data_IF_272661749021
#
_entry.id   IF_272661749021
#
_cell.length_a   1.000
_cell.length_b   1.000
_cell.length_c   1.000
_cell.angle_alpha   90.00
_cell.angle_beta   90.00
_cell.angle_gamma   90.00
#
_symmetry.space_group_name_H-M   'P 1'
#
loop_
_entity.id
_entity.type
_entity.pdbx_description
1 polymer ?
#
# COMPACT_ATOMS: atom_id res chain seq x y z
N UNK A 1 3.10 17.75 -9.34
CA UNK A 1 2.12 16.99 -8.67
C UNK A 1 1.87 17.67 -7.43
N UNK A 2 0.88 18.25 -7.14
CA UNK A 2 0.25 18.56 -5.67
C UNK A 2 -0.37 17.18 -5.06
N UNK A 3 -0.32 16.63 -4.26
CA UNK A 3 -0.73 15.57 -3.69
C UNK A 3 -2.19 15.80 -2.85
N UNK A 4 -2.04 17.25 -1.94
CA UNK A 4 -3.26 17.43 -1.37
C UNK A 4 -4.60 17.60 -1.39
N UNK A 5 -4.90 17.58 -3.12
CA UNK A 5 -6.08 17.37 -3.52
C UNK A 5 -6.49 15.87 -3.64
N UNK A 6 -5.70 14.88 -3.32
CA UNK A 6 -6.34 13.59 -3.12
C UNK A 6 -6.10 12.86 -2.11
N UNK A 7 -6.51 13.96 -0.76
CA UNK A 7 -5.99 13.34 0.01
C UNK A 7 -7.27 14.08 1.37
N UNK A 8 -8.06 12.91 2.06
CA UNK A 8 -9.15 13.44 2.59
C UNK A 8 -8.65 13.90 4.76
N UNK A 9 -7.48 13.25 4.46
CA UNK A 9 -6.86 13.39 5.97
C UNK A 9 -5.05 14.09 5.89
N UNK A 10 -5.09 15.37 6.50
CA UNK A 10 -3.91 16.12 6.35
C UNK A 10 -2.96 15.67 7.28
N UNK A 11 -3.21 15.10 8.17
CA UNK A 11 -2.56 14.81 8.93
C UNK A 11 -1.20 13.37 8.77
N UNK A 12 -1.07 12.93 7.71
CA UNK A 12 -0.89 12.21 7.48
C UNK A 12 0.82 11.95 8.00
N UNK A 13 1.24 10.90 8.70
CA UNK A 13 2.63 10.81 9.53
C UNK A 13 3.30 9.72 8.35
N UNK A 14 4.54 9.68 7.47
CA UNK A 14 5.10 8.76 6.53
C UNK A 14 6.70 9.28 7.18
N UNK A 15 7.32 8.54 7.63
CA UNK A 15 8.59 8.63 7.85
C UNK A 15 9.54 7.17 6.67
N UNK A 16 10.34 8.14 6.26
CA UNK A 16 11.49 7.12 5.10
C UNK A 16 13.03 7.82 5.00
N UNK A 17 13.42 6.94 4.69
CA UNK A 17 14.91 7.60 4.45
C UNK A 17 15.51 8.46 3.06
N UNK A 18 14.36 8.31 2.42
CA UNK A 18 14.48 9.14 1.08
C UNK A 18 13.24 10.40 0.78
N UNK A 19 13.75 11.47 0.98
CA UNK A 19 12.95 12.74 0.58
C UNK A 19 11.31 12.51 -0.34
N UNK A 20 10.65 11.35 -0.02
CA UNK A 20 9.68 11.55 -0.84
C UNK A 20 8.59 13.11 -0.38
N UNK A 21 7.64 13.37 -1.03
CA UNK A 21 6.86 14.35 -0.56
C UNK A 21 5.75 13.68 0.58
N UNK A 22 5.54 14.82 1.24
CA UNK A 22 4.28 14.38 2.92
C UNK A 22 5.29 14.05 3.58
N UNK A 23 6.36 13.38 3.69
CA UNK A 23 7.40 12.02 4.71
C UNK A 23 8.14 13.16 5.43
N UNK A 24 8.55 12.85 6.46
CA UNK A 24 9.56 13.25 7.17
C UNK A 24 10.91 12.12 7.08
N UNK A 25 11.72 13.02 7.33
CA UNK A 25 13.01 12.15 6.75
C UNK A 25 13.54 11.63 8.20
N UNK A 26 14.45 10.45 8.01
CA UNK A 26 15.45 9.78 8.99
C UNK A 26 15.91 9.35 8.18
N UNK A 27 17.52 9.17 8.06
CA UNK A 27 18.65 8.31 7.31
C UNK A 27 19.19 7.44 8.18
N UNK A 28 18.79 7.37 9.33
CA UNK A 28 19.96 6.51 10.17
C UNK A 28 19.23 5.19 10.49
N UNK A 29 19.36 4.12 10.28
CA UNK A 29 18.14 3.10 10.46
C UNK A 29 17.57 2.39 11.46
N UNK A 30 18.54 2.82 12.86
CA UNK A 30 18.21 2.79 13.96
C UNK A 30 17.13 3.35 14.70
N UNK A 31 17.46 4.83 14.82
CA UNK A 31 16.94 6.05 14.81
C UNK A 31 15.34 6.14 14.17
N UNK A 32 15.43 5.46 12.81
CA UNK A 32 14.26 5.06 12.04
C UNK A 32 13.55 3.89 12.94
N UNK A 33 13.70 2.97 13.38
CA UNK A 33 12.93 2.00 13.93
C UNK A 33 12.36 2.32 15.09
N UNK A 34 13.28 3.55 15.62
CA UNK A 34 13.09 4.07 17.30
C UNK A 34 11.47 4.59 16.76
N UNK A 35 11.86 5.48 15.76
CA UNK A 35 10.46 6.59 15.81
C UNK A 35 9.13 5.93 14.94
N UNK A 36 9.17 5.36 14.09
CA UNK A 36 8.30 4.62 12.81
C UNK A 36 7.24 4.32 13.99
N UNK A 37 7.24 4.11 15.10
CA UNK A 37 6.19 3.66 16.29
C UNK A 37 4.99 4.78 16.46
N UNK A 38 5.27 6.25 16.28
CA UNK A 38 4.40 7.43 16.29
C UNK A 38 4.36 7.84 14.74
N UNK A 39 4.54 7.16 13.96
CA UNK A 39 4.19 6.91 12.33
C UNK A 39 3.05 6.16 12.12
N UNK A 40 2.33 6.20 11.03
CA UNK A 40 1.39 5.80 10.30
C UNK A 40 2.08 4.26 10.08
N UNK A 41 3.83 4.44 8.97
CA UNK A 41 4.47 3.48 8.75
C UNK A 41 5.67 4.35 8.07
N UNK A 42 6.72 3.27 8.61
CA UNK A 42 7.91 4.10 7.63
C UNK A 42 8.41 3.22 6.68
N UNK A 43 8.98 3.76 5.52
CA UNK A 43 9.41 3.56 4.47
C UNK A 43 10.67 3.41 4.49
N UNK A 44 11.85 2.11 4.31
CA UNK A 44 13.43 2.18 4.02
C UNK A 44 13.20 2.05 2.78
N UNK A 45 14.51 2.37 1.99
CA UNK A 45 14.99 1.88 0.68
C UNK A 45 16.31 1.74 0.76
N UNK A 46 16.93 0.14 0.37
CA UNK A 46 18.47 0.27 0.39
C UNK A 46 18.94 0.52 -0.75
N UNK A 47 18.41 0.30 -1.79
CA UNK A 47 19.24 1.15 -3.04
C UNK A 47 18.20 2.07 -3.68
N UNK A 48 18.70 3.29 -3.77
CA UNK A 48 18.08 4.41 -4.41
C UNK A 48 18.38 4.70 -5.79
N UNK A 49 17.06 3.81 -6.25
CA UNK A 49 17.29 3.75 -7.87
C UNK A 49 16.33 4.71 -8.71
N UNK A 50 16.17 5.17 -9.65
CA UNK A 50 15.26 5.79 -10.10
C UNK A 50 13.84 4.76 -10.51
N UNK A 51 12.94 5.17 -10.41
CA UNK A 51 11.51 3.96 -10.67
C UNK A 51 11.68 3.09 -9.34
N UNK A 52 11.41 3.37 -8.66
CA UNK A 52 11.59 1.94 -7.21
C UNK A 52 9.95 1.83 -7.03
N UNK A 53 9.79 0.27 -7.26
CA UNK A 53 8.65 -0.53 -7.25
C UNK A 53 8.80 -0.94 -5.72
N UNK A 54 7.08 -1.08 -5.20
CA UNK A 54 6.91 -1.79 -4.00
C UNK A 54 7.57 -3.05 -3.33
N UNK A 55 8.31 -4.24 -4.26
CA UNK A 55 8.82 -5.07 -3.78
C UNK A 55 10.28 -4.89 -4.11
N UNK A 56 10.84 -3.49 -4.13
CA UNK A 56 12.12 -2.83 -4.14
C UNK A 56 12.10 -1.87 -3.09
N UNK A 57 11.50 -1.58 -2.15
CA UNK A 57 11.04 -0.83 -0.77
C UNK A 57 10.69 -1.99 0.62
N UNK A 58 10.88 -1.30 2.05
CA UNK A 58 10.92 -2.00 2.93
C UNK A 58 9.77 -0.95 3.99
N UNK A 59 8.54 -1.87 3.73
CA UNK A 59 7.77 -0.72 4.57
C UNK A 59 7.56 -1.54 5.75
N UNK A 60 7.85 -1.16 6.55
CA UNK A 60 7.37 -0.81 8.45
C UNK A 60 6.10 -0.47 9.04
N UNK A 61 5.42 -1.00 9.56
CA UNK A 61 4.17 -0.69 10.27
C UNK A 61 4.59 0.00 11.54
N UNK A 62 3.45 0.91 12.50
CA UNK A 62 4.22 1.13 13.72
C UNK A 62 4.64 0.29 14.92
N UNK A 63 4.21 -0.94 14.31
CA UNK A 63 4.97 -1.94 15.44
C UNK A 63 6.02 -2.08 15.00
N UNK A 64 6.96 -2.19 14.23
CA UNK A 64 8.08 -2.29 13.59
C UNK A 64 8.17 -3.49 13.12
N UNK A 65 7.05 -4.24 12.01
CA UNK A 65 6.86 -5.41 11.70
C UNK A 65 7.15 -5.28 10.20
N UNK A 66 8.36 -5.71 9.49
CA UNK A 66 8.46 -5.51 7.90
C UNK A 66 7.18 -6.63 7.19
N UNK A 67 6.62 -5.34 6.58
CA UNK A 67 5.74 -5.94 5.87
C UNK A 67 6.12 -5.93 3.96
N UNK A 68 5.91 -7.22 3.21
CA UNK A 68 6.37 -7.61 2.16
C UNK A 68 4.70 -6.52 1.31
N UNK A 69 5.28 -7.00 -0.07
CA UNK A 69 4.48 -6.15 -1.22
C UNK A 69 2.68 -6.95 -1.19
N UNK A 70 2.68 -7.76 -0.85
CA UNK A 70 1.02 -8.88 -0.74
C UNK A 70 0.38 -8.69 0.64
N UNK A 71 1.38 -8.20 1.60
CA UNK A 71 0.70 -7.27 2.82
C UNK A 71 -0.15 -6.07 2.33
N UNK A 72 0.99 -5.67 1.95
CA UNK A 72 0.75 -4.19 1.46
C UNK A 72 -1.11 -3.96 0.81
N UNK A 73 -0.46 -4.54 -0.16
CA UNK A 73 -1.88 -4.92 -1.26
C UNK A 73 -3.03 -5.67 -0.43
N UNK A 74 -2.95 -6.56 0.22
CA UNK A 74 -4.07 -6.97 1.43
C UNK A 74 -4.63 -5.55 2.34
N UNK A 75 -3.95 -4.48 2.42
CA UNK A 75 -4.35 -3.98 3.25
C UNK A 75 -5.18 -3.20 2.85
N UNK A 76 -4.90 -2.50 1.64
CA UNK A 76 -5.29 -1.67 0.33
C UNK A 76 -6.93 -2.60 0.20
N UNK A 77 -6.85 -3.71 0.03
CA UNK A 77 -8.21 -4.23 -0.15
C UNK A 77 -9.01 -4.31 1.40
N UNK A 78 -8.52 -4.25 2.22
CA UNK A 78 -9.45 -4.17 3.66
C UNK A 78 -9.56 -3.40 3.63
N UNK A 79 -9.16 -2.04 3.86
CA UNK A 79 -9.18 -0.67 3.43
C UNK A 79 -10.33 -0.17 2.60
N UNK A 80 -10.46 -0.23 1.30
CA UNK A 80 -11.33 -0.22 0.56
C UNK A 80 -12.53 -0.41 0.87
N UNK A 81 -12.78 -2.25 1.15
CA UNK A 81 -13.58 -2.52 1.32
C UNK A 81 -14.29 -2.33 2.64
N UNK A 82 -14.13 -1.69 3.77
CA UNK A 82 -14.50 -1.01 5.23
C UNK A 82 -14.80 0.40 4.13
N UNK A 83 -14.47 1.02 3.93
CA UNK A 83 -14.45 2.73 3.92
C UNK A 83 -15.57 2.85 2.44
N UNK A 84 -15.39 2.24 1.35
CA UNK A 84 -15.86 2.41 0.23
C UNK A 84 -18.05 1.95 -0.01
N UNK A 85 -17.52 0.85 0.71
CA UNK A 85 -18.93 0.34 0.82
C UNK A 85 -19.93 -0.33 -0.39
N UNK A 86 -18.68 -0.21 -1.86
CA UNK A 86 -19.73 0.19 -2.78
C UNK A 86 -19.01 -0.81 -3.84
N UNK A 87 -19.98 -1.49 -4.77
CA UNK A 87 -19.28 -2.79 -5.63
C UNK A 87 -18.30 -2.08 -6.52
N UNK A 88 -16.66 -1.95 -6.13
CA UNK A 88 -15.48 -1.22 -7.04
C UNK A 88 -15.02 -2.71 -7.52
N UNK A 89 -14.67 -2.67 -8.66
CA UNK A 89 -13.65 -3.56 -9.61
C UNK A 89 -11.79 -3.09 -9.08
N UNK A 90 -11.54 -4.11 -8.95
CA UNK A 90 -10.09 -4.34 -8.47
C UNK A 90 -9.54 -5.65 -8.98
N UNK A 91 -7.92 -4.42 -9.95
CA UNK A 91 -7.20 -5.66 -10.47
C UNK A 91 -5.48 -6.41 -9.85
N UNK A 92 -5.71 -7.20 -9.11
CA UNK A 92 -4.54 -7.73 -8.47
C UNK A 92 -3.62 -8.59 -9.29
N UNK A 93 -2.63 -8.79 -8.92
CA UNK A 93 -1.73 -9.84 -9.04
C UNK A 93 -1.87 -11.47 -9.40
N UNK A 94 -2.08 -12.42 -9.59
CA UNK A 94 -2.07 -13.56 -9.41
C UNK A 94 -1.54 -14.37 -8.14
N UNK A 95 -0.58 -14.06 -7.66
CA UNK A 95 0.22 -13.91 -6.58
C UNK A 95 -0.42 -13.98 -4.90
N UNK A 96 -0.87 -12.52 -5.13
CA UNK A 96 -1.58 -12.33 -4.22
C UNK A 96 -2.17 -12.95 -3.43
N UNK A 97 -2.20 -13.42 -2.31
CA UNK A 97 -3.12 -14.49 -1.35
C UNK A 97 -4.75 -14.20 -1.60
N UNK A 98 -5.36 -15.45 -1.00
CA UNK A 98 -7.37 -15.38 -1.09
C UNK A 98 -7.29 -15.14 0.53
N UNK A 99 -6.05 -14.93 1.50
CA UNK A 99 -6.52 -15.37 2.54
C UNK A 99 -7.75 -14.21 3.59
N UNK A 100 -7.90 -13.17 2.77
CA UNK A 100 -8.99 -12.48 3.09
C UNK A 100 -10.34 -11.91 2.39
N UNK A 101 -10.29 -13.23 1.24
CA UNK A 101 -11.68 -12.75 -0.20
C UNK A 101 -12.77 -13.17 0.63
N UNK A 102 -13.28 -13.96 1.69
CA UNK A 102 -13.95 -14.48 2.01
C UNK A 102 -14.84 -12.91 2.51
N UNK A 103 -14.43 -12.35 3.34
CA UNK A 103 -14.06 -10.46 3.82
C UNK A 103 -14.60 -9.62 3.20
N UNK A 104 -14.41 -9.50 1.82
CA UNK A 104 -13.80 -8.38 1.08
C UNK A 104 -15.37 -8.49 -0.05
N UNK A 105 -16.62 -8.75 0.74
CA UNK A 105 -17.67 -8.57 0.07
C UNK A 105 -18.36 -7.36 -1.03
N UNK A 106 -17.25 -5.95 -0.70
CA UNK A 106 -17.77 -5.23 -1.69
C UNK A 106 -16.54 -5.17 -3.34
N UNK A 107 -15.55 -5.86 -2.90
CA UNK A 107 -15.19 -5.98 -3.92
C UNK A 107 -15.02 -6.82 -5.33
N UNK A 108 -15.26 -6.44 -6.59
CA UNK A 108 -14.97 -7.34 -7.60
C UNK A 108 -13.69 -7.91 -7.82
N UNK A 109 -12.90 -8.76 -7.32
CA UNK A 109 -11.33 -8.85 -7.30
C UNK A 109 -11.10 -9.95 -8.83
N UNK A 110 -10.33 -9.11 -9.59
CA UNK A 110 -9.98 -9.71 -11.37
C UNK A 110 -8.35 -10.31 -10.81
N UNK A 111 -7.87 -11.37 -10.88
CA UNK A 111 -6.62 -11.54 -10.24
C UNK A 111 -5.93 -12.46 -12.28
N UNK A 112 -4.49 -11.08 -12.46
CA UNK A 112 -4.35 -11.43 -13.22
C UNK A 112 -2.82 -10.75 -13.60
N UNK A 113 -2.26 -11.30 -14.58
CA UNK A 113 -0.60 -11.17 -14.73
C UNK A 113 -0.28 -10.10 -15.39
N UNK A 114 -1.57 -9.45 -15.33
CA UNK A 114 -1.22 -8.27 -16.25
C UNK A 114 -2.27 -6.85 -15.82
N UNK A 115 -1.70 -5.72 -16.16
CA UNK A 115 -2.66 -4.33 -15.14
C UNK A 115 -4.18 -4.25 -16.40
N UNK A 116 -5.01 -4.05 -15.63
CA UNK A 116 -6.21 -4.09 -16.26
C UNK A 116 -7.02 -2.70 -15.78
N UNK A 117 -6.93 -1.65 -17.23
CA UNK A 117 -7.33 -0.27 -16.37
C UNK A 117 -8.72 -0.27 -16.90
N UNK A 118 -9.73 -1.54 -17.42
CA UNK A 118 -11.09 -1.25 -17.75
C UNK A 118 -11.50 -1.44 -16.05
N UNK A 119 -12.79 -0.37 -15.89
CA UNK A 119 -13.51 0.10 -14.80
C UNK A 119 -12.87 -0.52 -13.96
N UNK A 120 -11.55 -0.51 -13.38
CA UNK A 120 -10.85 -0.86 -12.88
C UNK A 120 -10.71 0.56 -11.14
N UNK A 121 -10.83 0.62 -10.46
CA UNK A 121 -10.65 1.48 -9.48
C UNK A 121 -9.47 1.44 -8.81
N UNK A 122 -8.92 0.18 -8.63
CA UNK A 122 -7.52 0.06 -7.99
C UNK A 122 -6.59 -1.15 -8.94
N UNK A 123 -5.35 -0.77 -8.93
CA UNK A 123 -4.62 -1.83 -10.21
C UNK A 123 -3.14 -2.21 -8.65
N UNK A 124 -3.24 -3.31 -8.49
CA UNK A 124 -1.45 -3.75 -7.88
C UNK A 124 -1.04 -5.04 -8.59
N UNK A 125 0.07 -5.00 -9.70
CA UNK A 125 0.50 -5.84 -10.59
C UNK A 125 2.05 -5.08 -10.78
N UNK A 126 2.73 -6.61 -10.46
CA UNK A 126 4.08 -6.23 -10.67
C UNK A 126 4.95 -5.61 -9.69
N UNK A 127 4.62 -5.27 -8.85
CA UNK A 127 5.45 -4.51 -7.51
C UNK A 127 4.44 -2.89 -7.57
N UNK A 128 4.06 -2.79 -8.68
CA UNK A 128 3.40 -1.30 -8.72
C UNK A 128 1.67 -1.36 -8.64
N UNK A 129 1.52 -0.01 -7.32
CA UNK A 129 0.15 0.18 -7.17
C UNK A 129 -0.49 1.40 -7.68
N UNK A 130 -1.62 1.04 -8.39
CA UNK A 130 -2.09 2.71 -9.36
C UNK A 130 -3.23 2.53 -9.22
N UNK A 131 -3.75 3.73 -9.03
CA UNK A 131 -5.61 4.25 -8.90
C UNK A 131 -5.33 5.05 -10.13
N UNK A 132 -6.08 4.39 -11.28
CA UNK A 132 -6.66 5.07 -12.57
C UNK A 132 -7.76 6.02 -12.63
N UNK A 133 -8.75 6.40 -11.58
CA UNK A 133 -9.30 7.66 -11.47
C UNK A 133 -8.09 8.75 -11.43
N UNK A 134 -7.35 8.17 -10.75
CA UNK A 134 -6.19 9.69 -10.30
C UNK A 134 -5.05 9.61 -11.59
N UNK A 135 -4.67 8.75 -11.93
CA UNK A 135 -3.40 8.81 -12.91
C UNK A 135 -3.64 7.35 -13.31
N UNK A 136 -3.47 6.70 -14.85
CA UNK A 136 -3.19 5.81 -15.23
C UNK A 136 -1.34 5.21 -14.98
N UNK A 137 -0.46 6.49 -15.10
CA UNK A 137 0.49 6.18 -14.38
C UNK A 137 1.35 5.92 -13.23
N UNK A 138 2.32 4.85 -12.94
CA UNK A 138 2.62 4.71 -11.63
C UNK A 138 3.42 5.42 -11.51
N UNK A 139 2.95 5.84 -9.85
CA UNK A 139 3.31 6.63 -9.33
C UNK A 139 3.74 6.15 -7.63
N UNK A 140 4.92 6.45 -7.21
CA UNK A 140 5.17 5.28 -6.05
C UNK A 140 4.81 6.53 -4.98
N UNK A 141 5.43 7.60 -4.71
CA UNK A 141 4.45 8.51 -3.37
C UNK A 141 3.55 8.90 -3.49
N UNK A 142 2.77 8.90 -4.42
CA UNK A 142 0.89 8.81 -4.55
C UNK A 142 0.64 7.42 -4.06
N UNK A 143 1.27 6.31 -4.16
CA UNK A 143 0.81 5.11 -3.33
C UNK A 143 0.69 5.27 -2.07
N UNK A 144 2.06 5.59 -1.80
CA UNK A 144 2.43 5.48 -0.18
C UNK A 144 1.80 6.82 0.28
N UNK A 145 1.08 7.59 -0.13
CA UNK A 145 -0.06 8.59 0.32
C UNK A 145 -1.24 7.93 0.73
N UNK A 146 -1.65 7.45 -0.72
CA UNK A 146 -2.45 6.89 -0.52
C UNK A 146 -3.63 5.75 0.92
N UNK A 147 -2.06 4.71 0.85
CA UNK A 147 -1.83 3.58 1.92
C UNK A 147 -2.23 4.35 3.19
N UNK A 148 -1.50 5.77 3.32
CA UNK A 148 -1.20 6.39 4.53
C UNK A 148 -3.25 7.14 4.82
N UNK A 149 -3.37 8.14 4.26
CA UNK A 149 -5.23 8.01 3.56
C UNK A 149 -5.75 7.22 4.31
N UNK A 150 -5.82 5.95 3.42
CA UNK A 150 -6.80 4.99 3.55
C UNK A 150 -6.51 4.35 4.98
N UNK A 151 -5.33 4.36 5.47
CA UNK A 151 -4.99 3.51 7.08
C UNK A 151 -5.83 4.37 8.42
N UNK A 152 -5.66 5.66 7.86
CA UNK A 152 -5.98 6.73 8.67
C UNK A 152 -7.45 6.91 9.24
N UNK A 153 -8.60 6.90 7.60
CA UNK A 153 -9.85 6.54 7.45
C UNK A 153 -10.32 5.44 8.16
N UNK A 154 -9.74 4.36 7.86
CA UNK A 154 -10.30 2.92 8.53
C UNK A 154 -9.98 3.14 9.99
N UNK A 155 -9.10 3.93 10.57
CA UNK A 155 -8.77 3.58 11.90
C UNK A 155 -7.96 2.63 12.02
N UNK A 156 -7.34 1.84 11.18
CA UNK A 156 -6.65 0.35 11.49
C UNK A 156 -5.35 1.16 11.69
N UNK A 157 -4.60 -0.40 12.03
CA UNK A 157 -3.02 -0.37 11.44
C UNK A 157 -2.77 -0.85 10.54
N UNK A 158 -1.43 -0.35 9.67
CA UNK A 158 -0.88 -1.84 8.45
C UNK A 158 -0.59 -3.33 9.47
N UNK A 159 -1.24 -4.20 9.10
CA UNK A 159 -1.47 -5.80 9.36
C UNK A 159 -0.29 -6.69 8.39
N UNK A 160 0.40 -7.06 9.14
CA UNK A 160 1.77 -8.50 8.07
C UNK A 160 0.26 -9.67 8.45
N UNK A 161 -0.07 -10.03 7.28
CA UNK A 161 -0.85 -11.03 7.17
C UNK A 161 0.10 -12.70 6.91
N UNK A 162 -0.38 -13.59 7.69
CA UNK A 162 -0.43 -14.83 8.02
C UNK A 162 -0.70 -15.37 6.49
N UNK A 163 0.60 -15.62 5.33
CA UNK A 163 0.34 -16.46 4.57
C UNK A 163 0.85 -17.76 4.72
N UNK A 164 -0.32 -18.69 5.11
CA UNK A 164 0.27 -20.08 5.14
C UNK A 164 0.18 -20.65 3.65
N UNK A 165 1.75 -20.53 3.79
CA UNK A 165 2.07 -21.27 1.88
C UNK A 165 1.44 -22.66 2.13
N UNK A 166 0.53 -23.52 2.42
CA UNK A 166 0.46 -24.67 1.99
C UNK A 166 0.54 -25.01 0.71
N UNK A 167 1.55 -25.45 0.01
CA UNK A 167 1.51 -25.91 -0.73
C UNK A 167 0.71 -27.01 -1.15
N UNK A 168 -0.30 -27.18 -2.04
CA UNK A 168 -1.34 -28.09 -2.08
C UNK A 168 -0.33 -29.22 -2.71
N UNK A 169 -0.18 -30.59 -2.02
CA UNK A 169 -0.01 -31.23 -2.37
C UNK A 169 0.12 -32.15 -4.39
#
# INVERSE_FOLDING_TARGET
>A
MEYSQYILNNDIKILSNYPFKMCDVEDDFNEFLKKVINYDFGVWIDDKNKNLKFTQIKIYNNKRKLLNYEDVVLNFLVFFNEILREQIGVCVDKKIPKIVDNKLTYLIIQRKDYKDFDENYFIANKGEIIFPAISKEYNLELALIKLADLKRRSKKNLIKFHINNKKEK
#
